data_IF_629890748709
#
_entry.id   IF_629890748709
#
_cell.length_a   1.000
_cell.length_b   1.000
_cell.length_c   1.000
_cell.angle_alpha   90.00
_cell.angle_beta   90.00
_cell.angle_gamma   90.00
#
_symmetry.space_group_name_H-M   'P 1'
#
loop_
_entity.id
_entity.type
_entity.pdbx_description
1 polymer ?
#
# COMPACT_ATOMS: atom_id res chain seq x y z
N UNK A 1 -1.06 14.33 -11.38
CA UNK A 1 -1.02 13.76 -11.93
C UNK A 1 -1.45 12.99 -13.33
N UNK A 2 -0.50 13.27 -14.02
CA UNK A 2 -0.69 13.46 -15.43
C UNK A 2 -0.69 11.77 -16.49
N UNK A 3 -0.39 10.61 -15.69
CA UNK A 3 -0.20 9.31 -16.54
C UNK A 3 -1.26 8.56 -15.81
N UNK A 4 -2.04 8.93 -14.80
CA UNK A 4 -3.47 8.40 -14.34
C UNK A 4 -4.42 8.95 -15.45
N UNK A 5 -5.14 7.84 -15.81
CA UNK A 5 -6.57 8.41 -17.29
C UNK A 5 -8.39 8.74 -16.29
N UNK A 6 -8.04 7.52 -15.36
CA UNK A 6 -9.29 7.59 -14.50
C UNK A 6 -9.23 6.44 -13.26
N UNK A 7 -10.21 6.00 -12.36
CA UNK A 7 -10.31 5.20 -11.78
C UNK A 7 -11.41 4.72 -11.69
N UNK A 8 -11.51 3.12 -12.52
CA UNK A 8 -12.74 2.75 -12.48
C UNK A 8 -13.33 1.38 -11.93
N UNK A 9 -14.47 1.09 -11.80
CA UNK A 9 -15.05 0.38 -10.94
C UNK A 9 -15.24 -1.18 -11.66
N UNK A 10 -14.71 -2.13 -10.42
CA UNK A 10 -14.62 -3.60 -10.82
C UNK A 10 -15.57 -4.24 -10.94
N UNK A 11 -16.66 -3.60 -10.77
CA UNK A 11 -18.18 -4.15 -10.66
C UNK A 11 -19.04 -3.54 -12.26
N UNK A 12 -19.61 -2.22 -12.29
CA UNK A 12 -20.20 -1.47 -13.32
C UNK A 12 -19.17 -1.01 -14.49
N UNK A 13 -18.19 -1.11 -14.40
CA UNK A 13 -16.97 -0.53 -15.26
C UNK A 13 -17.39 1.09 -15.49
N UNK A 14 -17.51 2.10 -14.61
CA UNK A 14 -18.20 3.57 -14.92
C UNK A 14 -16.82 3.88 -14.47
N UNK A 15 -16.17 4.65 -14.98
CA UNK A 15 -14.68 5.44 -15.02
C UNK A 15 -14.87 7.26 -14.49
N UNK A 16 -14.01 7.23 -13.05
CA UNK A 16 -14.22 8.63 -12.36
C UNK A 16 -12.77 9.63 -12.38
N UNK A 17 -13.09 10.30 -12.45
CA UNK A 17 -11.67 11.31 -12.82
C UNK A 17 -10.61 11.01 -11.58
N UNK A 18 -9.58 11.69 -11.91
CA UNK A 18 -8.68 11.12 -10.55
C UNK A 18 -9.44 12.16 -9.85
N UNK A 19 -9.42 12.11 -8.14
CA UNK A 19 -9.58 12.86 -7.66
C UNK A 19 -11.42 13.45 -7.23
N UNK A 20 -12.46 12.57 -8.12
CA UNK A 20 -13.57 12.85 -8.40
C UNK A 20 -14.26 11.78 -6.82
N UNK A 21 -13.55 10.60 -6.95
CA UNK A 21 -14.04 10.06 -5.79
C UNK A 21 -12.79 9.39 -5.21
N UNK A 22 -13.04 9.08 -3.53
CA UNK A 22 -11.71 8.72 -2.42
C UNK A 22 -11.39 7.39 -2.65
N UNK A 23 -12.03 6.32 -2.94
CA UNK A 23 -11.68 4.93 -2.58
C UNK A 23 -12.78 4.23 -3.25
N UNK A 24 -14.05 4.65 -3.03
CA UNK A 24 -15.02 3.25 -3.98
C UNK A 24 -16.08 3.57 -5.03
N UNK A 25 -16.64 3.43 -5.89
CA UNK A 25 -17.88 3.89 -6.45
C UNK A 25 -19.08 4.10 -5.89
N UNK A 26 -19.64 5.21 -5.82
CA UNK A 26 -20.32 5.69 -5.27
C UNK A 26 -22.13 4.66 -5.59
N UNK A 27 -22.23 4.24 -6.75
CA UNK A 27 -23.13 3.10 -7.36
C UNK A 27 -23.10 1.70 -6.22
N UNK A 28 -21.87 1.70 -5.53
CA UNK A 28 -21.89 -0.30 -4.88
C UNK A 28 -21.47 0.12 -3.80
N UNK A 29 -21.16 1.69 -3.25
CA UNK A 29 -20.50 1.70 -2.07
C UNK A 29 -19.32 1.04 -1.49
N UNK A 30 -19.20 0.01 -0.27
CA UNK A 30 -18.11 -0.21 -0.05
C UNK A 30 -17.30 -1.69 -1.07
N UNK A 31 -18.20 -2.73 -1.67
CA UNK A 31 -17.97 -3.21 -2.39
C UNK A 31 -17.69 -2.85 -4.48
N UNK A 32 -17.64 -1.33 -3.99
CA UNK A 32 -17.76 -0.86 -5.62
C UNK A 32 -15.99 -0.90 -5.39
N UNK A 33 -15.25 -1.29 -5.64
CA UNK A 33 -13.97 -1.43 -5.53
C UNK A 33 -13.67 -0.76 -6.99
N UNK A 34 -12.40 0.03 -7.02
CA UNK A 34 -11.96 1.31 -8.21
C UNK A 34 -10.66 0.92 -8.60
N UNK A 35 -10.12 0.51 -9.58
CA UNK A 35 -9.24 0.13 -10.32
C UNK A 35 -7.90 1.41 -10.73
N UNK A 36 -6.85 1.63 -10.57
CA UNK A 36 -6.05 2.83 -11.59
C UNK A 36 -6.11 2.34 -12.65
N UNK A 37 -6.42 2.98 -13.48
CA UNK A 37 -6.14 3.00 -15.31
C UNK A 37 -5.17 4.08 -15.50
N UNK A 38 -3.93 3.95 -16.60
CA UNK A 38 -3.22 4.49 -16.42
C UNK A 38 -2.92 4.51 -17.98
N UNK A 39 -2.39 5.77 -18.61
CA UNK A 39 -2.00 6.22 -19.71
C UNK A 39 -0.53 5.77 -20.43
N UNK A 40 -0.57 4.26 -20.72
CA UNK A 40 0.93 3.96 -21.07
C UNK A 40 1.30 3.71 -22.25
N UNK A 41 0.72 5.08 -22.61
CA UNK A 41 1.07 5.63 -24.26
C UNK A 41 1.75 6.44 -23.75
N UNK A 42 1.53 7.27 -22.74
CA UNK A 42 2.23 8.44 -22.37
C UNK A 42 3.15 8.50 -21.52
N UNK A 43 3.08 7.37 -20.63
CA UNK A 43 4.15 6.73 -19.98
C UNK A 43 5.33 6.06 -20.66
N UNK A 44 5.14 5.39 -21.95
CA UNK A 44 6.10 5.07 -22.86
C UNK A 44 6.89 6.42 -23.50
N UNK A 45 6.15 7.87 -23.34
CA UNK A 45 6.98 8.18 -24.12
C UNK A 45 8.25 9.05 -23.31
N UNK A 46 8.25 8.89 -22.14
CA UNK A 46 9.14 8.63 -21.10
C UNK A 46 9.99 7.43 -19.89
N UNK A 47 9.45 6.77 -20.01
CA UNK A 47 9.90 5.24 -19.54
C UNK A 47 9.52 4.07 -19.90
N UNK A 48 11.44 3.51 -19.85
CA UNK A 48 11.43 2.08 -20.20
C UNK A 48 11.90 1.18 -19.67
N UNK A 49 12.35 0.03 -19.76
CA UNK A 49 13.14 -1.11 -19.09
C UNK A 49 14.45 -0.76 -19.39
N UNK A 50 15.40 -0.28 -20.25
CA UNK A 50 16.31 0.72 -20.38
C UNK A 50 16.57 1.84 -19.12
N UNK A 51 15.49 2.13 -18.69
CA UNK A 51 16.07 3.23 -17.40
C UNK A 51 16.13 2.72 -16.26
N UNK A 52 15.76 1.64 -16.04
CA UNK A 52 15.84 0.54 -14.26
C UNK A 52 17.56 0.56 -14.68
N UNK A 53 18.29 0.19 -16.18
CA UNK A 53 19.79 -0.42 -16.13
C UNK A 53 20.65 0.68 -15.56
N UNK A 54 20.58 1.79 -15.17
CA UNK A 54 21.17 3.42 -14.77
C UNK A 54 20.68 4.03 -13.57
N UNK A 55 19.30 3.20 -13.06
CA UNK A 55 18.72 3.30 -12.08
C UNK A 55 19.53 3.11 -10.47
N UNK A 56 20.15 4.17 -9.83
CA UNK A 56 20.50 3.59 -8.75
C UNK A 56 19.52 3.89 -7.25
N UNK A 57 18.00 4.06 -7.31
CA UNK A 57 17.64 3.61 -6.28
C UNK A 57 17.12 2.17 -6.44
N UNK A 58 16.93 1.71 -5.35
CA UNK A 58 16.87 0.26 -5.06
C UNK A 58 15.77 0.30 -4.13
N UNK A 59 14.67 1.17 -4.17
CA UNK A 59 13.53 0.67 -3.70
C UNK A 59 12.10 1.13 -4.80
N UNK A 60 11.45 0.48 -4.46
CA UNK A 60 9.53 0.69 -5.08
C UNK A 60 9.53 2.36 -5.90
N UNK A 61 10.77 3.55 -5.51
CA UNK A 61 10.28 4.80 -5.77
C UNK A 61 10.83 4.63 -7.60
N UNK A 62 12.05 3.78 -7.86
CA UNK A 62 12.61 4.16 -9.27
C UNK A 62 11.11 3.05 -10.35
N UNK A 63 10.05 2.66 -10.00
CA UNK A 63 9.03 3.05 -10.55
C UNK A 63 7.74 3.79 -10.49
N UNK A 64 8.60 5.15 -10.02
CA UNK A 64 7.25 6.09 -9.91
C UNK A 64 6.63 6.55 -11.09
N UNK A 65 6.96 6.72 -12.10
CA UNK A 65 6.47 6.69 -13.46
C UNK A 65 4.97 5.40 -13.41
N UNK A 66 5.20 4.62 -13.13
CA UNK A 66 4.12 3.51 -13.17
C UNK A 66 3.28 3.56 -11.90
N UNK A 67 3.56 4.83 -11.11
CA UNK A 67 2.73 4.57 -9.60
C UNK A 67 1.79 5.67 -9.29
N UNK A 68 0.58 5.52 -8.71
CA UNK A 68 -0.39 6.61 -8.62
C UNK A 68 0.11 7.68 -7.71
N UNK A 69 1.43 8.37 -8.04
CA UNK A 69 1.70 10.00 -6.67
C UNK A 69 2.22 10.59 -8.21
N UNK A 70 2.07 11.61 -7.73
CA UNK A 70 2.64 13.06 -8.44
C UNK A 70 4.34 12.79 -8.42
N UNK A 71 4.65 13.19 -9.56
CA UNK A 71 6.36 13.15 -9.54
C UNK A 71 6.92 13.95 -8.54
N UNK A 72 6.97 14.99 -8.19
CA UNK A 72 7.12 15.52 -6.93
C UNK A 72 6.78 15.21 -5.57
N UNK A 73 5.96 14.17 -5.01
CA UNK A 73 5.80 13.84 -4.00
C UNK A 73 7.34 13.88 -3.47
N UNK A 74 7.37 13.86 -2.03
CA UNK A 74 8.17 13.40 -0.85
C UNK A 74 8.00 11.84 -0.95
N UNK A 75 9.24 11.06 -0.60
CA UNK A 75 8.70 9.98 -0.42
C UNK A 75 9.13 9.39 0.95
N UNK A 76 8.62 8.60 1.80
CA UNK A 76 9.64 7.95 2.83
C UNK A 76 10.77 7.06 2.15
N UNK A 77 11.98 7.51 3.54
CA UNK A 77 12.99 7.78 3.79
C UNK A 77 13.40 6.14 3.66
N UNK A 78 12.11 5.09 4.48
CA UNK A 78 12.50 3.91 4.83
C UNK A 78 12.68 2.95 3.16
N UNK A 79 13.50 2.40 3.18
CA UNK A 79 14.09 1.06 1.96
C UNK A 79 12.98 0.22 2.20
N UNK A 80 11.99 0.68 1.14
CA UNK A 80 10.77 -0.41 0.88
C UNK A 80 11.06 -0.89 -0.88
N UNK A 81 11.14 -2.46 -1.20
CA UNK A 81 11.18 -2.77 -2.00
C UNK A 81 12.88 -2.98 -2.11
N UNK A 82 12.77 -3.42 -3.34
CA UNK A 82 14.34 -4.60 -3.57
C UNK A 82 14.89 -5.44 -2.80
N UNK A 83 13.99 -6.33 -2.28
CA UNK A 83 13.99 -7.46 -1.64
C UNK A 83 14.48 -8.67 -2.25
N UNK A 84 15.14 -9.59 -1.58
CA UNK A 84 16.28 -10.55 -2.33
C UNK A 84 15.16 -11.58 -3.12
N UNK A 85 15.26 -11.94 -4.44
CA UNK A 85 14.88 -13.23 -4.91
C UNK A 85 15.52 -14.36 -5.16
N UNK A 86 15.73 -15.23 -3.90
CA UNK A 86 16.79 -16.49 -4.12
C UNK A 86 16.33 -17.44 -4.89
N UNK A 87 17.37 -18.11 -5.87
CA UNK A 87 17.06 -19.26 -6.20
C UNK A 87 16.76 -20.37 -5.29
N UNK A 88 16.23 -21.41 -5.30
CA UNK A 88 15.77 -22.41 -4.39
C UNK A 88 15.64 -23.88 -5.10
N UNK A 89 17.13 -24.30 -5.49
CA UNK A 89 17.03 -25.73 -6.19
C UNK A 89 16.54 -26.89 -5.33
N UNK A 90 16.94 -26.72 -3.77
CA UNK A 90 17.24 -27.81 -2.82
C UNK A 90 15.42 -27.95 -2.42
N UNK A 91 14.58 -27.05 -2.74
CA UNK A 91 12.91 -27.27 -2.60
C UNK A 91 12.28 -27.25 -3.99
N UNK A 92 13.44 -26.85 -4.86
CA UNK A 92 12.34 -27.05 -6.17
C UNK A 92 12.65 -29.18 -6.38
N UNK A 93 13.92 -29.81 -5.96
CA UNK A 93 13.82 -30.98 -6.20
C UNK A 93 12.73 -32.74 -5.78
N UNK A 94 12.19 -31.76 -4.37
CA UNK A 94 11.36 -32.83 -4.18
C UNK A 94 9.68 -32.35 -5.00
N UNK A 95 9.87 -31.66 -5.49
CA UNK A 95 8.51 -31.38 -5.64
C UNK A 95 8.78 -31.15 -7.66
N UNK A 96 9.62 -31.86 -8.29
CA UNK A 96 9.85 -32.23 -9.32
C UNK A 96 10.07 -30.79 -10.19
N UNK A 97 10.02 -29.59 -9.63
CA UNK A 97 10.42 -28.32 -10.51
C UNK A 97 11.83 -28.24 -11.43
N UNK A 98 12.16 -27.43 -12.29
CA UNK A 98 12.98 -27.26 -12.96
C UNK A 98 14.07 -26.14 -12.55
N UNK A 99 13.40 -25.23 -12.13
CA UNK A 99 13.14 -24.10 -11.32
C UNK A 99 12.57 -23.30 -10.07
N UNK A 100 13.06 -23.02 -9.16
CA UNK A 100 12.10 -22.30 -7.80
C UNK A 100 12.92 -21.10 -7.29
N UNK A 101 11.94 -20.32 -7.72
CA UNK A 101 12.84 -18.59 -6.89
C UNK A 101 11.81 -18.50 -5.22
N UNK A 102 11.97 -17.71 -4.40
CA UNK A 102 11.39 -17.09 -3.42
C UNK A 102 11.71 -15.94 -3.30
N UNK A 103 10.91 -15.15 -3.09
CA UNK A 103 11.11 -12.95 -3.38
C UNK A 103 10.80 -13.07 -1.92
N UNK A 104 11.94 -12.78 -1.24
CA UNK A 104 11.75 -12.47 0.54
C UNK A 104 11.52 -11.33 0.83
N UNK A 105 10.01 -10.99 0.62
CA UNK A 105 9.62 -9.41 1.19
C UNK A 105 9.23 -9.65 2.91
N UNK A 106 10.12 -10.50 3.48
CA UNK A 106 9.96 -10.46 4.87
C UNK A 106 11.40 -9.73 5.40
N UNK A 107 12.06 -9.21 4.31
CA UNK A 107 13.30 -8.41 4.45
C UNK A 107 12.91 -6.88 4.66
N UNK A 108 11.83 -6.09 4.39
CA UNK A 108 11.39 -5.34 4.05
C UNK A 108 11.22 -4.79 5.84
N UNK A 109 11.55 -3.30 5.83
CA UNK A 109 11.53 -2.55 7.07
C UNK A 109 10.86 -3.27 8.28
N UNK A 110 9.29 -3.26 8.22
CA UNK A 110 8.19 -3.96 9.51
C UNK A 110 8.67 -5.39 9.01
N UNK A 111 9.20 -5.88 8.17
CA UNK A 111 9.30 -7.34 7.99
C UNK A 111 8.10 -7.56 7.27
N UNK A 112 7.55 -7.27 6.32
CA UNK A 112 6.05 -7.49 5.58
C UNK A 112 5.94 -7.10 4.37
N UNK A 113 5.72 -7.95 3.48
CA UNK A 113 4.99 -7.16 1.94
C UNK A 113 4.26 -6.11 2.02
N UNK A 114 3.28 -5.41 3.25
CA UNK A 114 2.71 -4.79 3.07
C UNK A 114 3.34 -3.02 3.52
N UNK A 115 4.70 -3.19 3.84
CA UNK A 115 5.33 -1.97 3.86
C UNK A 115 5.13 -0.91 2.39
N UNK A 116 4.95 -2.26 1.06
CA UNK A 116 4.98 -1.26 -0.22
C UNK A 116 3.88 -0.82 -0.23
N UNK A 117 2.78 -1.71 0.51
CA UNK A 117 1.12 -0.70 0.07
C UNK A 117 1.02 0.66 0.92
N UNK A 118 1.74 0.62 2.56
CA UNK A 118 1.69 1.10 3.14
C UNK A 118 2.39 2.79 2.79
N UNK A 119 3.40 2.85 2.03
CA UNK A 119 4.73 3.29 1.24
C UNK A 119 3.45 4.62 0.64
N UNK A 120 3.12 3.85 -0.48
CA UNK A 120 1.66 4.36 -1.71
C UNK A 120 0.88 5.08 -0.79
N UNK A 121 0.21 4.52 0.70
CA UNK A 121 -0.68 5.21 1.59
C UNK A 121 -0.40 6.40 1.98
N UNK A 122 0.71 6.39 2.53
CA UNK A 122 1.58 7.46 3.19
C UNK A 122 1.80 8.67 2.10
N UNK A 123 2.25 8.65 0.79
CA UNK A 123 2.25 9.70 0.07
C UNK A 123 0.96 9.90 -0.29
N UNK A 124 -0.06 9.44 -0.40
CA UNK A 124 -1.64 9.69 -1.21
C UNK A 124 -2.08 10.34 0.24
N UNK A 125 -1.83 10.13 1.13
CA UNK A 125 -2.10 11.19 2.64
C UNK A 125 -1.52 12.39 2.25
N UNK A 126 -0.15 12.39 2.60
CA UNK A 126 0.27 13.88 2.45
C UNK A 126 0.12 14.87 0.95
N UNK A 127 -0.19 14.02 0.09
CA UNK A 127 -0.60 14.44 -1.07
C UNK A 127 -2.49 15.34 -0.77
N UNK A 128 -3.32 14.36 -0.46
CA UNK A 128 -4.22 14.86 0.05
C UNK A 128 -3.90 15.79 1.31
N UNK A 129 -2.95 16.40 1.92
CA UNK A 129 -2.90 17.53 3.24
C UNK A 129 -3.95 16.33 4.55
N UNK A 130 -3.71 15.05 4.73
CA UNK A 130 -4.41 14.66 5.63
C UNK A 130 -3.95 14.26 6.74
N UNK A 131 -4.30 14.86 7.92
CA UNK A 131 -3.57 15.19 9.27
C UNK A 131 -3.45 13.96 9.81
N UNK A 132 -4.28 12.93 9.39
CA UNK A 132 -4.21 11.67 10.31
C UNK A 132 -4.37 10.43 9.81
N UNK A 133 -3.93 9.59 9.20
CA UNK A 133 -4.23 8.19 8.62
C UNK A 133 -4.10 6.94 9.25
N UNK A 134 -5.45 6.24 8.66
CA UNK A 134 -5.97 5.20 9.23
C UNK A 134 -6.25 3.67 9.26
N UNK A 135 -5.95 3.18 9.52
CA UNK A 135 -6.15 1.57 9.02
C UNK A 135 -6.95 0.60 10.41
N UNK A 136 -7.56 -0.42 10.22
CA UNK A 136 -8.19 -1.36 11.08
C UNK A 136 -7.71 -2.81 10.88
N UNK A 137 -6.78 -3.45 11.24
CA UNK A 137 -5.82 -4.36 11.13
C UNK A 137 -5.34 -4.80 12.42
N UNK A 138 -5.00 -5.92 12.61
CA UNK A 138 -4.22 -6.52 14.14
C UNK A 138 -3.22 -7.13 13.63
N UNK A 139 -2.14 -7.05 12.38
CA UNK A 139 -1.53 -7.72 11.96
C UNK A 139 -0.49 -6.75 10.50
N UNK A 140 -0.06 -7.23 9.90
CA UNK A 140 0.67 -6.39 9.40
C UNK A 140 1.05 -5.35 8.14
N UNK A 141 -0.51 -5.21 8.38
CA UNK A 141 -1.03 -3.62 7.69
C UNK A 141 -0.82 -2.48 8.37
N UNK A 142 -1.41 -2.59 9.84
CA UNK A 142 -0.82 -1.94 10.89
C UNK A 142 0.53 -1.74 11.12
N UNK A 143 1.43 -3.03 11.35
CA UNK A 143 2.82 -2.78 11.53
C UNK A 143 3.28 -1.71 10.79
N UNK A 144 3.24 -1.95 9.17
CA UNK A 144 3.55 -1.44 8.19
C UNK A 144 2.86 -0.15 8.14
N UNK A 145 1.75 0.48 8.27
CA UNK A 145 1.57 1.55 7.99
C UNK A 145 2.06 2.24 9.64
N UNK A 146 1.75 1.74 10.44
CA UNK A 146 3.03 2.54 11.53
C UNK A 146 4.52 2.69 11.62
N UNK A 147 4.70 1.73 10.84
CA UNK A 147 6.50 1.53 11.18
C UNK A 147 6.80 2.87 9.99
N UNK A 148 6.25 2.85 8.94
CA UNK A 148 6.36 3.90 7.17
C UNK A 148 6.00 5.59 8.04
N UNK A 149 4.85 5.34 8.59
CA UNK A 149 3.96 6.49 9.29
C UNK A 149 5.17 7.57 10.36
N UNK A 150 5.99 6.02 11.14
CA UNK A 150 7.01 6.70 12.16
C UNK A 150 8.51 7.54 11.39
N UNK A 151 8.38 6.90 10.11
CA UNK A 151 9.75 7.51 9.45
C UNK A 151 9.40 8.92 9.06
N UNK A 152 8.40 9.14 8.75
CA UNK A 152 8.20 10.71 8.41
C UNK A 152 7.25 11.75 9.32
N UNK A 153 7.14 10.87 10.44
CA UNK A 153 6.11 12.01 11.72
C UNK A 153 4.80 11.87 11.15
N UNK A 154 4.32 11.29 10.02
CA UNK A 154 2.66 11.54 10.06
C UNK A 154 1.83 10.46 11.27
N UNK A 155 1.03 11.59 11.99
CA UNK A 155 0.39 10.62 13.18
C UNK A 155 -0.76 9.70 11.99
N UNK A 156 -0.79 8.38 13.38
CA UNK A 156 -1.94 7.95 12.32
C UNK A 156 -2.72 6.87 13.72
N UNK A 157 -3.72 6.15 13.34
CA UNK A 157 -5.04 5.63 14.70
C UNK A 157 -4.97 4.68 13.77
N UNK A 158 -4.97 3.75 14.56
CA UNK A 158 -4.92 2.27 14.04
C UNK A 158 -6.20 1.73 15.18
N UNK A 159 -7.50 0.87 14.65
CA UNK A 159 -8.07 0.40 15.07
C UNK A 159 -7.94 -1.21 15.01
N UNK A 160 -8.16 -2.30 16.21
CA UNK A 160 -8.12 -3.51 16.31
C UNK A 160 -9.20 -3.58 17.77
N UNK A 161 -9.63 -4.86 17.54
CA UNK A 161 -10.57 -5.54 18.26
C UNK A 161 -9.61 -5.37 19.67
N UNK A 162 -10.65 -5.31 21.06
CA UNK A 162 -9.78 -5.85 22.27
C UNK A 162 -9.09 -6.72 22.20
N UNK A 163 -9.71 -8.35 21.50
CA UNK A 163 -8.95 -9.22 21.85
C UNK A 163 -7.24 -9.57 21.25
N UNK A 164 -6.76 -8.90 20.65
CA UNK A 164 -5.65 -8.41 19.55
C UNK A 164 -4.74 -8.48 20.36
N UNK A 165 -3.92 -9.62 20.00
CA UNK A 165 -2.62 -10.08 20.92
C UNK A 165 -1.44 -8.81 21.17
N UNK A 166 -1.07 -9.03 22.62
CA UNK A 166 -0.77 -7.50 22.95
C UNK A 166 1.08 -7.12 22.35
N UNK A 167 1.30 -8.41 21.50
CA UNK A 167 2.64 -8.60 21.06
C UNK A 167 2.96 -7.53 20.09
N UNK A 168 1.51 -7.85 19.48
CA UNK A 168 1.20 -7.39 17.66
C UNK A 168 0.87 -5.46 18.44
N UNK A 169 0.07 -5.37 19.54
CA UNK A 169 -0.15 -4.43 19.79
C UNK A 169 1.49 -2.71 20.17
N UNK A 170 1.87 -4.02 20.99
CA UNK A 170 3.49 -3.24 21.15
C UNK A 170 4.28 -2.92 20.32
N UNK A 171 4.15 -3.72 18.78
CA UNK A 171 5.01 -3.09 17.78
C UNK A 171 4.21 -1.74 17.10
N UNK A 172 3.10 -1.86 17.04
CA UNK A 172 2.21 -0.08 17.19
C UNK A 172 2.74 0.67 17.90
N UNK A 173 2.51 0.33 19.00
CA UNK A 173 2.99 1.53 20.03
C UNK A 173 4.27 1.58 19.73
N UNK A 174 4.87 1.19 19.79
CA UNK A 174 6.65 1.37 19.73
C UNK A 174 6.72 2.26 18.22
N UNK A 175 6.04 2.03 17.53
CA UNK A 175 6.33 2.95 16.42
C UNK A 175 5.31 4.48 16.65
N UNK A 176 5.10 4.79 17.51
CA UNK A 176 4.07 5.82 18.07
C UNK A 176 2.84 5.94 17.15
N UNK A 177 2.41 4.86 17.39
CA UNK A 177 0.51 4.78 17.02
C UNK A 177 -0.14 4.77 17.39
N UNK A 178 -1.30 5.60 17.72
CA UNK A 178 -2.70 5.66 18.59
C UNK A 178 -3.22 4.31 18.38
N UNK A 179 -3.57 3.52 19.45
CA UNK A 179 -4.42 2.23 19.46
C UNK A 179 -5.14 2.63 19.90
N UNK A 180 -6.95 2.23 19.18
CA UNK A 180 -8.04 2.11 19.77
C UNK A 180 -8.43 0.77 19.96
N UNK A 181 -8.82 0.02 21.06
CA UNK A 181 -9.34 -0.91 21.08
C UNK A 181 -10.78 -1.02 20.79
N UNK A 182 -11.19 -1.90 20.13
CA UNK A 182 -12.32 -1.71 20.04
C UNK A 182 -13.28 -2.84 20.93
N UNK A 183 -14.05 -2.48 21.51
CA UNK A 183 -15.33 -3.76 21.83
C UNK A 183 -15.83 -4.30 21.13
N UNK A 184 -15.22 -5.51 20.32
CA UNK A 184 -16.37 -6.03 19.18
C UNK A 184 -15.18 -6.89 18.53
N UNK A 185 -16.33 -7.10 17.16
CA UNK A 185 -15.21 -8.29 16.10
C UNK A 185 -14.65 -7.17 15.49
N UNK A 186 -13.83 -8.45 14.33
CA UNK A 186 -12.84 -7.35 13.52
C UNK A 186 -13.57 -6.39 12.87
N UNK A 187 -14.59 -6.69 12.11
CA UNK A 187 -15.75 -6.43 11.40
C UNK A 187 -16.45 -4.50 11.95
N UNK A 188 -16.61 -4.64 13.71
CA UNK A 188 -16.67 -3.90 14.06
C UNK A 188 -15.90 -3.23 14.59
N UNK A 189 -14.48 -3.08 14.06
CA UNK A 189 -13.14 -2.40 14.19
C UNK A 189 -13.31 -1.76 12.85
N UNK A 190 -13.14 -2.38 11.95
CA UNK A 190 -13.22 -2.06 10.38
C UNK A 190 -14.04 -1.14 9.98
N UNK A 191 -15.39 -1.16 10.43
CA UNK A 191 -16.40 0.12 10.10
C UNK A 191 -16.58 1.02 10.96
N UNK A 192 -15.99 0.70 12.34
CA UNK A 192 -15.30 2.19 13.30
C UNK A 192 -14.21 2.78 12.35
N UNK A 193 -13.17 2.33 11.81
CA UNK A 193 -12.22 2.64 11.23
C UNK A 193 -12.82 3.85 9.87
N UNK A 194 -13.38 3.05 9.04
CA UNK A 194 -14.41 3.58 8.14
C UNK A 194 -14.69 5.05 8.69
N UNK A 195 -16.16 4.65 9.32
CA UNK A 195 -16.51 5.91 10.22
C UNK A 195 -16.10 7.19 10.81
N UNK A 196 -14.93 6.65 11.17
CA UNK A 196 -14.04 7.25 12.02
C UNK A 196 -13.07 8.28 10.86
N UNK A 197 -12.79 7.93 9.43
CA UNK A 197 -12.25 8.36 8.70
C UNK A 197 -13.37 9.27 7.45
N UNK A 198 -14.51 8.86 7.72
CA UNK A 198 -15.09 9.82 6.87
C UNK A 198 -16.10 11.05 8.12
N UNK A 199 -15.54 11.37 8.85
CA UNK A 199 -16.40 11.99 10.26
C UNK A 199 -15.36 13.10 10.10
N UNK A 200 -13.82 12.69 10.35
CA UNK A 200 -12.85 13.15 10.92
C UNK A 200 -11.63 13.87 9.66
N UNK A 201 -11.94 13.48 8.55
CA UNK A 201 -11.14 13.36 7.33
C UNK A 201 -9.93 12.56 7.02
N UNK A 202 -10.01 11.70 7.94
CA UNK A 202 -8.38 11.26 7.81
C UNK A 202 -8.74 10.16 6.73
N UNK A 203 -7.18 10.28 6.33
CA UNK A 203 -7.04 9.14 4.90
C UNK A 203 -7.19 7.28 5.50
N UNK A 204 -7.91 7.19 4.87
CA UNK A 204 -8.14 5.65 4.80
C UNK A 204 -7.24 4.32 4.19
N UNK A 205 -6.48 3.58 4.99
CA UNK A 205 -5.45 2.52 4.38
C UNK A 205 -5.97 1.29 3.90
N UNK A 206 -6.97 1.41 4.22
CA UNK A 206 -7.50 -0.36 4.42
C UNK A 206 -8.05 -1.30 3.38
N UNK A 207 -6.95 -2.27 3.19
CA UNK A 207 -7.05 -2.93 2.16
C UNK A 207 -8.40 -3.85 1.05
N UNK A 208 -8.65 -3.33 0.21
CA UNK A 208 -9.98 -4.02 -0.54
C UNK A 208 -10.75 -2.67 -0.14
N UNK A 209 -10.43 -1.38 -0.01
CA UNK A 209 -11.52 -0.29 0.07
C UNK A 209 -10.38 0.92 -0.72
N UNK A 210 -9.13 1.13 -0.46
CA UNK A 210 -8.42 2.39 -0.76
C UNK A 210 -7.59 1.02 -1.74
N UNK A 211 -7.94 2.10 -2.88
CA UNK A 211 -7.68 1.77 -4.62
C UNK A 211 -5.93 1.62 -4.52
N UNK A 212 -5.25 2.58 -4.46
CA UNK A 212 -3.84 2.66 -4.64
C UNK A 212 -3.10 2.01 -3.11
N UNK A 213 -3.80 0.71 -2.57
CA UNK A 213 -3.24 -0.21 -1.98
C UNK A 213 -2.44 -1.46 -2.71
N UNK A 214 -3.43 -1.76 -4.45
CA UNK A 214 -2.64 -2.37 -5.17
C UNK A 214 -1.20 -2.16 -6.04
N UNK A 215 -1.26 -0.71 -5.77
CA UNK A 215 -0.43 -0.11 -6.38
C UNK A 215 1.21 0.50 -5.71
N UNK A 216 0.96 -0.05 -4.84
CA UNK A 216 2.14 -0.16 -4.31
C UNK A 216 2.87 -1.95 -4.10
N UNK A 217 1.58 -2.97 -4.22
CA UNK A 217 1.80 -4.90 -4.00
C UNK A 217 2.30 -4.37 -5.66
N UNK A 218 2.04 -4.05 -6.42
CA UNK A 218 2.42 -4.38 -8.15
C UNK A 218 3.40 -4.44 -8.10
N UNK A 219 4.20 -3.75 -7.76
CA UNK A 219 6.01 -3.38 -7.44
C UNK A 219 6.70 -4.45 -7.35
N UNK A 220 6.48 -5.42 -6.52
CA UNK A 220 7.13 -6.66 -6.38
C UNK A 220 7.14 -7.40 -7.51
N UNK A 221 6.02 -7.50 -8.74
CA UNK A 221 6.57 -8.26 -10.10
C UNK A 221 6.80 -7.10 -10.69
N UNK A 222 7.13 -6.15 -10.88
CA UNK A 222 8.36 -5.52 -11.80
C UNK A 222 9.64 -5.93 -11.01
N UNK A 223 9.99 -5.86 -9.86
CA UNK A 223 11.35 -6.26 -9.44
C UNK A 223 11.44 -8.07 -9.36
N UNK A 224 10.60 -8.90 -9.71
CA UNK A 224 10.73 -9.76 -10.25
C UNK A 224 11.25 -10.11 -11.80
N UNK A 225 10.33 -9.75 -12.54
CA UNK A 225 10.44 -9.20 -13.93
C UNK A 225 11.87 -8.50 -14.47
N UNK A 226 12.60 -7.39 -13.45
CA UNK A 226 14.07 -7.23 -13.69
C UNK A 226 15.29 -7.59 -14.16
#
# INVERSE_FOLDING_TARGET
MNHITSLKCLICGKEYQPDEIDYVCPDHGYEGIVDVQYDYGLISLSFRPQNLADDRDYSIWRYKPLLPIEPDSPVPPLAVGWTPLYEAPRLAAPLGLKHLWVKDDGRQATASFKDRASAIAVVKAQEKGAAIITTASTGNAAAALSGICASVQQPNVIFVPETAPPAKIAQLLTFGSTVMLVHGTYDDAFDLCLQAAETYGWYNRNTGFNPYMSEGKKTVSFEICE
#
